data_IF_309682498830
#
_entry.id   IF_309682498830
#
_cell.length_a   1.000
_cell.length_b   1.000
_cell.length_c   1.000
_cell.angle_alpha   90.00
_cell.angle_beta   90.00
_cell.angle_gamma   90.00
#
_symmetry.space_group_name_H-M   'P 1'
#
loop_
_entity.id
_entity.type
_entity.pdbx_description
1 polymer ?
#
# COMPACT_ATOMS: atom_id res chain seq x y z
N UNK A 1 16.55 5.69 55.34
CA UNK A 1 16.24 7.42 55.15
C UNK A 1 17.94 7.46 53.78
N UNK A 2 18.03 6.92 52.69
CA UNK A 2 18.55 7.17 52.02
C UNK A 2 18.97 8.64 51.57
N UNK A 3 20.56 9.12 51.90
CA UNK A 3 20.63 10.49 52.02
C UNK A 3 21.74 10.60 50.38
N UNK A 4 21.05 10.64 49.26
CA UNK A 4 21.67 10.84 47.95
C UNK A 4 22.28 12.15 47.86
N UNK A 5 23.64 11.71 47.60
CA UNK A 5 24.28 12.87 47.71
C UNK A 5 24.00 13.77 46.21
N UNK A 6 24.38 14.70 46.17
CA UNK A 6 24.01 15.81 45.39
C UNK A 6 23.94 15.98 44.15
N UNK A 7 25.54 15.01 43.61
CA UNK A 7 26.46 14.82 42.68
C UNK A 7 25.86 13.56 41.85
N UNK A 8 24.98 12.34 42.81
CA UNK A 8 24.36 11.42 42.30
C UNK A 8 22.96 11.78 41.64
N UNK A 9 22.50 13.15 42.58
CA UNK A 9 21.08 13.08 42.06
C UNK A 9 21.11 14.06 41.11
N UNK A 10 22.18 15.10 40.76
CA UNK A 10 22.17 15.19 39.44
C UNK A 10 23.07 14.55 38.05
N UNK A 11 23.65 13.32 38.01
CA UNK A 11 24.11 12.66 36.98
C UNK A 11 22.34 11.62 36.71
N UNK A 12 21.61 11.71 37.75
CA UNK A 12 20.81 10.84 37.56
C UNK A 12 19.61 12.05 36.75
N UNK A 13 19.60 13.12 37.21
CA UNK A 13 18.47 13.79 36.22
C UNK A 13 19.40 13.90 34.86
N UNK A 14 20.59 14.06 34.26
CA UNK A 14 20.92 14.18 33.08
C UNK A 14 20.79 12.89 31.93
N UNK A 15 20.54 11.69 33.17
CA UNK A 15 20.48 10.52 32.11
C UNK A 15 18.99 9.96 31.83
N UNK A 16 18.22 10.49 32.74
CA UNK A 16 16.88 10.84 32.58
C UNK A 16 16.05 11.65 31.39
N UNK A 17 17.13 12.82 31.33
CA UNK A 17 17.09 13.79 30.08
C UNK A 17 17.15 13.33 29.27
N UNK A 18 18.53 12.11 29.03
CA UNK A 18 19.22 11.84 27.74
C UNK A 18 17.71 10.71 26.96
N UNK A 19 17.15 10.19 28.26
CA UNK A 19 16.65 9.12 27.65
C UNK A 19 14.96 9.21 27.42
N UNK A 20 14.64 10.18 27.98
CA UNK A 20 13.76 11.32 27.29
C UNK A 20 13.91 11.32 25.76
N UNK A 21 14.77 12.68 25.66
CA UNK A 21 14.74 12.46 24.29
C UNK A 21 15.09 11.72 23.22
N UNK A 22 16.01 10.79 23.90
CA UNK A 22 16.17 9.45 22.99
C UNK A 22 14.86 8.68 22.28
N UNK A 23 13.63 8.74 23.07
CA UNK A 23 12.36 8.69 23.11
C UNK A 23 11.55 9.23 21.99
N UNK A 24 11.95 10.36 22.37
CA UNK A 24 11.08 11.81 21.15
C UNK A 24 11.51 11.39 19.68
N UNK A 25 12.50 10.56 19.40
CA UNK A 25 13.28 10.10 17.94
C UNK A 25 12.70 8.83 17.54
N UNK A 26 11.74 7.97 18.69
CA UNK A 26 10.88 6.47 17.96
C UNK A 26 9.58 7.15 18.11
N UNK A 27 8.85 8.26 17.59
CA UNK A 27 8.01 8.84 17.37
C UNK A 27 7.77 8.06 15.44
N UNK A 28 7.63 6.82 15.86
CA UNK A 28 6.95 6.02 14.39
C UNK A 28 5.62 7.20 13.90
N UNK A 29 6.01 7.51 12.55
CA UNK A 29 5.03 7.94 11.81
C UNK A 29 3.90 7.23 11.54
N UNK A 30 2.68 7.36 12.15
CA UNK A 30 1.59 6.75 11.71
C UNK A 30 1.47 6.94 10.14
N UNK A 31 1.35 5.99 9.00
CA UNK A 31 1.20 6.38 7.92
C UNK A 31 -0.17 6.67 7.42
N UNK A 32 -1.33 6.71 8.39
CA UNK A 32 -2.65 7.06 8.33
C UNK A 32 -3.34 7.39 9.29
N UNK A 33 -3.50 9.05 8.90
CA UNK A 33 -4.43 9.90 9.98
C UNK A 33 -6.17 9.39 9.40
N UNK A 34 -6.51 8.25 10.54
CA UNK A 34 -8.20 8.20 10.73
C UNK A 34 -9.10 8.85 11.14
N UNK A 35 -9.44 9.64 9.55
CA UNK A 35 -10.39 10.97 10.27
C UNK A 35 -12.15 10.39 9.67
N UNK A 36 -12.45 9.95 11.45
CA UNK A 36 -14.19 9.48 11.38
C UNK A 36 -14.45 10.96 11.81
N UNK A 37 -15.32 11.14 11.27
CA UNK A 37 -16.98 11.79 11.22
C UNK A 37 -17.50 12.19 10.40
N UNK A 38 -18.56 11.58 10.17
CA UNK A 38 -20.05 11.68 9.24
C UNK A 38 -20.78 10.63 9.60
N UNK A 39 -21.95 11.54 10.28
CA UNK A 39 -23.17 11.19 10.56
C UNK A 39 -24.16 11.25 8.87
N UNK A 40 -24.63 10.11 8.70
CA UNK A 40 -25.40 9.98 7.85
C UNK A 40 -27.07 9.33 8.13
N UNK A 41 -27.90 9.72 7.68
CA UNK A 41 -29.77 9.37 7.60
C UNK A 41 -29.62 8.92 6.27
N UNK A 42 -30.50 7.52 7.38
CA UNK A 42 -31.34 6.15 6.20
C UNK A 42 -31.18 6.10 4.88
N UNK A 43 -29.59 5.55 4.78
CA UNK A 43 -28.94 5.22 3.66
C UNK A 43 -29.44 3.56 3.04
N UNK A 44 -30.01 3.36 1.84
CA UNK A 44 -30.42 2.18 1.42
C UNK A 44 -29.40 1.13 1.68
N UNK A 45 -30.12 -0.18 2.23
CA UNK A 45 -28.91 -1.05 2.03
C UNK A 45 -28.13 -1.74 0.91
N UNK A 46 -26.56 -0.75 0.67
CA UNK A 46 -25.91 -1.15 -0.18
C UNK A 46 -25.35 -2.41 0.76
N UNK A 47 -25.19 -3.49 0.04
CA UNK A 47 -24.52 -4.32 0.57
C UNK A 47 -22.97 -4.61 0.37
N UNK A 48 -22.43 -4.14 1.58
CA UNK A 48 -21.00 -3.75 1.77
C UNK A 48 -20.33 -5.91 1.10
N UNK A 49 -19.81 -6.00 -0.13
CA UNK A 49 -18.70 -6.64 -0.35
C UNK A 49 -18.02 -5.86 -0.01
N UNK A 50 -16.81 -6.16 1.60
CA UNK A 50 -15.72 -5.60 1.56
C UNK A 50 -14.74 -5.23 0.02
N UNK A 51 -14.20 -4.33 -0.04
CA UNK A 51 -13.32 -4.13 -1.22
C UNK A 51 -12.23 -5.34 -0.87
N UNK A 52 -12.22 -6.78 -1.91
CA UNK A 52 -11.16 -7.54 -1.89
C UNK A 52 -10.09 -6.70 -2.03
N UNK A 53 -8.65 -7.10 -1.54
CA UNK A 53 -7.46 -6.94 -2.15
C UNK A 53 -7.35 -7.26 -3.64
N UNK A 54 -6.57 -7.03 -4.24
CA UNK A 54 -6.25 -7.55 -5.83
C UNK A 54 -5.59 -8.86 -5.81
N UNK A 55 -6.25 -9.59 -6.60
CA UNK A 55 -5.51 -11.15 -6.36
C UNK A 55 -5.09 -11.54 -8.44
N UNK A 56 -4.05 -12.58 -7.82
CA UNK A 56 -3.28 -12.56 -9.15
C UNK A 56 -3.89 -14.25 -9.19
N UNK A 57 -4.72 -14.36 -10.45
CA UNK A 57 -5.22 -15.62 -10.84
C UNK A 57 -4.58 -16.29 -11.99
N UNK A 58 -4.58 -17.27 -12.27
CA UNK A 58 -4.13 -18.01 -13.88
C UNK A 58 -4.61 -18.09 -14.41
N UNK A 59 -4.73 -18.25 -15.41
CA UNK A 59 -5.25 -17.68 -17.13
C UNK A 59 -4.24 -18.10 -18.38
N UNK A 60 -5.10 -17.97 -19.18
CA UNK A 60 -4.23 -18.45 -20.71
C UNK A 60 -5.02 -17.05 -21.04
N UNK A 61 -3.76 -16.31 -22.30
CA UNK A 61 -4.12 -15.39 -23.02
C UNK A 61 -3.35 -15.45 -24.45
N UNK A 62 -3.72 -15.93 -25.69
CA UNK A 62 -3.30 -16.25 -26.40
C UNK A 62 -2.45 -17.50 -26.45
N UNK A 63 -3.07 -18.42 -26.37
CA UNK A 63 -2.71 -20.06 -25.78
C UNK A 63 -1.61 -19.71 -24.71
N UNK A 64 -1.13 -19.09 -24.25
CA UNK A 64 0.12 -18.61 -23.29
C UNK A 64 -0.44 -18.92 -21.62
N UNK A 65 -0.02 -19.21 -21.03
CA UNK A 65 0.12 -19.38 -19.67
C UNK A 65 0.37 -17.04 -18.96
N UNK A 66 -0.55 -17.18 -18.10
CA UNK A 66 -0.23 -16.13 -17.81
C UNK A 66 -0.77 -15.76 -16.34
N UNK A 67 -0.35 -14.48 -15.34
CA UNK A 67 -1.32 -14.36 -14.62
C UNK A 67 -2.09 -13.04 -14.51
N UNK A 68 -3.46 -13.07 -14.26
CA UNK A 68 -4.44 -11.71 -14.09
C UNK A 68 -4.37 -11.35 -13.03
N UNK A 69 -3.88 -10.14 -12.96
CA UNK A 69 -4.34 -9.41 -11.38
C UNK A 69 -5.66 -8.74 -11.67
N UNK A 70 -6.63 -9.05 -10.66
CA UNK A 70 -8.17 -8.32 -10.89
C UNK A 70 -7.81 -6.69 -9.60
N UNK A 71 -8.03 -5.84 -10.37
CA UNK A 71 -7.94 -4.30 -9.53
C UNK A 71 -9.85 -4.04 -9.97
N UNK A 72 -10.00 -3.77 -8.88
CA UNK A 72 -11.71 -3.60 -9.03
C UNK A 72 -11.76 -2.39 -8.31
N UNK A 73 -10.91 -1.61 -7.89
CA UNK A 73 -11.39 -0.46 -7.62
C UNK A 73 -10.64 1.11 -8.50
N UNK A 74 -10.66 2.07 -8.50
CA UNK A 74 -10.28 3.11 -9.36
C UNK A 74 -8.84 3.79 -8.37
N UNK A 75 -9.20 3.02 -7.41
CA UNK A 75 -7.66 4.02 -6.19
C UNK A 75 -6.97 2.79 -6.01
N UNK A 76 -7.08 1.46 -6.43
CA UNK A 76 -5.95 0.72 -5.86
C UNK A 76 -4.34 1.22 -6.92
N UNK A 77 -4.25 1.10 -5.96
CA UNK A 77 -2.24 1.29 -6.58
C UNK A 77 -1.53 -0.11 -6.80
N UNK A 78 -0.95 -0.66 -7.78
CA UNK A 78 -0.23 -1.62 -7.70
C UNK A 78 1.52 -1.63 -8.05
N UNK A 79 2.41 -1.78 -7.04
CA UNK A 79 3.78 -1.52 -7.55
C UNK A 79 3.91 -3.00 -8.22
N UNK A 80 4.64 -2.48 -9.28
CA UNK A 80 5.16 -3.95 -10.03
C UNK A 80 6.81 -3.66 -10.19
N UNK A 81 7.73 -4.45 -10.13
CA UNK A 81 9.21 -4.10 -9.60
C UNK A 81 9.47 -5.67 -11.32
N UNK A 82 10.23 -4.84 -11.88
CA UNK A 82 11.36 -5.46 -12.52
C UNK A 82 12.39 -5.77 -12.40
N UNK A 83 13.08 -7.23 -12.52
CA UNK A 83 14.45 -7.28 -12.41
C UNK A 83 15.67 -6.24 -12.80
N UNK A 84 17.11 -6.07 -11.92
CA UNK A 84 17.70 -5.20 -12.90
C UNK A 84 18.19 -5.30 -13.74
N UNK A 85 18.30 -4.01 -14.74
CA UNK A 85 18.39 -4.21 -16.01
C UNK A 85 17.08 -3.89 -16.70
N UNK A 86 15.70 -4.01 -16.25
CA UNK A 86 14.18 -3.94 -16.99
C UNK A 86 13.78 -3.24 -16.73
N UNK A 87 12.79 -2.58 -17.15
CA UNK A 87 11.89 -1.49 -16.45
C UNK A 87 10.18 -2.15 -17.17
N UNK A 88 9.36 -1.85 -16.17
CA UNK A 88 8.01 -1.84 -16.43
C UNK A 88 7.12 -1.56 -17.66
N UNK A 89 6.83 -2.26 -18.41
CA UNK A 89 6.20 -1.70 -19.81
C UNK A 89 4.27 -2.26 -19.81
N UNK A 90 3.70 -1.27 -19.91
CA UNK A 90 2.41 -1.64 -20.10
C UNK A 90 1.57 -1.47 -21.58
N UNK A 91 1.02 -2.59 -21.82
CA UNK A 91 0.17 -2.34 -23.47
C UNK A 91 -1.47 -2.52 -23.09
N UNK A 92 -2.11 -1.72 -23.54
CA UNK A 92 -3.59 -1.69 -23.13
C UNK A 92 -4.45 -2.30 -24.48
N UNK A 93 -5.35 -3.03 -24.31
CA UNK A 93 -5.64 -3.70 -25.13
C UNK A 93 -7.29 -4.28 -24.90
N UNK A 94 -8.26 -4.34 -25.94
CA UNK A 94 -9.31 -4.88 -25.58
C UNK A 94 -9.73 -6.11 -24.76
N UNK A 95 -10.40 -5.95 -23.53
CA UNK A 95 -10.41 -7.67 -23.09
C UNK A 95 -11.66 -8.60 -24.10
N UNK A 96 -10.67 -9.76 -24.05
CA UNK A 96 -11.62 -10.89 -24.82
C UNK A 96 -11.47 -10.60 -26.02
N UNK A 97 -10.39 -10.43 -26.51
CA UNK A 97 -10.07 -10.12 -28.09
C UNK A 97 -11.38 -9.34 -28.87
N UNK A 98 -12.12 -8.35 -27.88
CA UNK A 98 -13.32 -7.62 -28.99
C UNK A 98 -12.89 -6.58 -29.56
N UNK A 99 -12.71 -6.03 -30.40
CA UNK A 99 -12.12 -4.81 -30.59
C UNK A 99 -13.15 -3.25 -30.24
N UNK A 100 -13.78 -3.83 -30.03
CA UNK A 100 -15.33 -2.73 -30.25
C UNK A 100 -15.37 -1.85 -28.89
N UNK A 101 -15.68 -0.60 -28.76
CA UNK A 101 -15.21 0.90 -28.19
C UNK A 101 -15.48 0.75 -26.66
N UNK A 102 -16.84 -0.21 -26.56
CA UNK A 102 -17.41 -0.13 -25.54
C UNK A 102 -17.30 -1.49 -24.13
N UNK A 103 -16.22 -2.06 -24.77
CA UNK A 103 -16.01 -3.36 -23.80
C UNK A 103 -15.21 -3.14 -22.83
N UNK A 104 -14.81 -3.58 -21.27
CA UNK A 104 -13.56 -3.13 -20.75
C UNK A 104 -12.24 -3.51 -21.07
N UNK A 105 -11.62 -2.94 -20.86
CA UNK A 105 -9.75 -2.79 -21.12
C UNK A 105 -9.19 -3.63 -20.25
N UNK A 106 -8.45 -4.58 -20.86
CA UNK A 106 -6.79 -5.26 -19.91
C UNK A 106 -5.52 -4.46 -20.56
N UNK A 107 -4.91 -4.18 -19.28
CA UNK A 107 -3.33 -4.19 -19.70
C UNK A 107 -2.39 -5.17 -19.30
N UNK A 108 -1.46 -5.33 -20.47
CA UNK A 108 -0.80 -6.60 -20.43
C UNK A 108 0.55 -6.07 -19.81
N UNK A 109 1.04 -6.19 -18.54
CA UNK A 109 2.36 -5.53 -18.11
C UNK A 109 3.38 -6.63 -18.09
N UNK A 110 4.31 -6.50 -18.81
CA UNK A 110 5.92 -6.84 -19.12
C UNK A 110 7.18 -6.16 -18.62
N UNK A 111 7.88 -7.06 -18.35
CA UNK A 111 9.52 -6.50 -18.21
C UNK A 111 9.96 -6.30 -19.58
N UNK A 112 10.53 -5.28 -20.04
CA UNK A 112 11.20 -5.03 -21.16
C UNK A 112 12.78 -4.45 -20.73
N UNK A 113 14.12 -4.82 -21.23
CA UNK A 113 15.27 -4.09 -21.46
C UNK A 113 15.49 -2.77 -20.66
N UNK A 114 16.10 -1.92 -20.12
CA UNK A 114 15.96 -0.72 -19.53
C UNK A 114 16.93 -0.37 -21.00
N UNK A 115 16.90 0.74 -21.75
CA UNK A 115 17.65 1.08 -22.67
C UNK A 115 18.37 2.05 -22.20
#
# INVERSE_FOLDING_TARGET
MFKVSAKLSVVLVFITALVLVCLQSFEAKPALSETSDIHFPDQPTIVATAPLPPNLVPAVLGGKPVYVLYVTRSEDTVLVRCYPGYEPAITVQAMGSNSNANTPREGVMTCRPSA
#
